data_IF_872282968707
#
_entry.id   IF_872282968707
#
_cell.length_a   1.000
_cell.length_b   1.000
_cell.length_c   1.000
_cell.angle_alpha   90.00
_cell.angle_beta   90.00
_cell.angle_gamma   90.00
#
_symmetry.space_group_name_H-M   'P 1'
#
loop_
_entity.id
_entity.type
_entity.pdbx_description
1 polymer ?
#
# COMPACT_ATOMS: atom_id res chain seq x y z
N UNK A 1 -38.33 42.23 6.63
CA UNK A 1 -38.84 40.68 7.62
C UNK A 1 -37.73 39.52 7.02
N UNK A 2 -36.98 39.28 7.12
CA UNK A 2 -35.80 39.22 6.65
C UNK A 2 -35.30 37.36 7.66
N UNK A 3 -35.49 36.21 7.66
CA UNK A 3 -35.56 35.05 7.81
C UNK A 3 -34.74 34.55 7.32
N UNK A 4 -33.57 34.58 7.19
CA UNK A 4 -32.16 32.98 6.34
C UNK A 4 -31.68 32.59 8.01
N UNK A 5 -32.30 31.58 8.09
CA UNK A 5 -31.87 30.62 9.02
C UNK A 5 -30.39 30.39 8.67
N UNK A 6 -29.49 30.66 9.02
CA UNK A 6 -28.07 29.25 9.82
C UNK A 6 -27.50 28.35 7.80
N UNK A 7 -27.02 28.98 7.24
CA UNK A 7 -26.21 28.11 6.63
C UNK A 7 -25.16 27.89 7.28
N UNK A 8 -25.21 26.51 7.63
CA UNK A 8 -24.54 25.36 8.40
C UNK A 8 -22.93 26.05 7.64
N UNK A 9 -22.00 25.40 8.88
CA UNK A 9 -20.75 25.89 8.23
C UNK A 9 -20.53 24.92 7.60
N UNK A 10 -20.03 25.54 5.83
CA UNK A 10 -19.19 24.68 4.99
C UNK A 10 -19.32 23.19 5.00
N UNK A 11 -20.30 22.69 3.92
CA UNK A 11 -20.37 21.42 3.16
C UNK A 11 -19.77 22.23 2.29
N UNK A 12 -18.25 22.16 2.13
CA UNK A 12 -17.48 22.03 0.90
C UNK A 12 -17.82 20.91 0.40
N UNK A 13 -18.42 21.17 -1.15
CA UNK A 13 -18.89 19.93 -2.04
C UNK A 13 -17.45 19.26 -2.48
N UNK A 14 -16.71 19.44 -2.05
CA UNK A 14 -15.29 18.78 -2.50
C UNK A 14 -14.51 18.29 -1.15
N UNK A 15 -14.88 18.41 -0.17
CA UNK A 15 -14.15 17.57 1.06
C UNK A 15 -14.76 15.93 0.72
N UNK A 16 -13.66 14.65 0.75
CA UNK A 16 -13.89 13.92 0.55
C UNK A 16 -14.51 13.20 1.70
N UNK A 17 -15.79 12.76 1.30
CA UNK A 17 -16.91 11.81 1.69
C UNK A 17 -16.25 10.96 2.80
N UNK A 18 -16.79 9.76 3.98
CA UNK A 18 -16.34 8.59 4.64
C UNK A 18 -16.37 7.97 3.23
N UNK A 19 -17.30 7.97 2.12
CA UNK A 19 -17.32 6.78 0.78
C UNK A 19 -16.26 6.91 0.15
N UNK A 20 -15.50 8.01 -0.50
CA UNK A 20 -13.95 8.36 -0.99
C UNK A 20 -13.07 7.44 -0.31
N UNK A 21 -13.04 7.85 0.82
CA UNK A 21 -12.15 7.36 1.68
C UNK A 21 -11.99 5.78 1.72
N UNK A 22 -13.48 5.25 2.20
CA UNK A 22 -13.27 3.89 2.25
C UNK A 22 -13.35 2.70 0.48
N UNK A 23 -14.06 3.64 -0.51
CA UNK A 23 -13.57 3.22 -1.66
C UNK A 23 -11.96 3.22 -1.85
N UNK A 24 -10.93 4.48 -1.77
CA UNK A 24 -9.31 4.01 -1.88
C UNK A 24 -8.85 3.32 -1.09
N UNK A 25 -9.11 3.16 0.11
CA UNK A 25 -8.72 2.00 1.13
C UNK A 25 -8.83 0.80 0.63
N UNK A 26 -9.99 0.43 0.15
CA UNK A 26 -10.38 -0.84 -0.31
C UNK A 26 -9.59 -0.88 -1.06
N UNK A 27 -9.46 0.16 -2.69
CA UNK A 27 -8.74 0.01 -3.83
C UNK A 27 -7.31 -0.56 -3.53
N UNK A 28 -6.46 0.09 -2.30
CA UNK A 28 -5.33 0.17 -1.95
C UNK A 28 -5.14 -1.55 -1.54
N UNK A 29 -6.05 -1.84 -0.44
CA UNK A 29 -5.85 -2.99 -0.09
C UNK A 29 -6.04 -3.99 -0.52
N UNK A 30 -7.12 -4.10 -1.57
CA UNK A 30 -7.12 -5.26 -2.64
C UNK A 30 -5.67 -5.42 -4.14
N UNK A 31 -5.49 -4.38 -4.18
CA UNK A 31 -3.95 -3.79 -4.92
C UNK A 31 -3.03 -4.79 -4.06
N UNK A 32 -2.76 -4.11 -2.82
CA UNK A 32 -1.62 -4.72 -1.66
C UNK A 32 -1.94 -6.19 -1.78
N UNK A 33 -2.83 -7.38 -1.43
CA UNK A 33 -3.29 -8.47 -1.76
C UNK A 33 -2.90 -9.02 -2.92
N UNK A 34 -2.88 -8.23 -3.81
CA UNK A 34 -3.01 -8.57 -5.47
C UNK A 34 -1.39 -8.58 -5.38
N UNK A 35 -0.60 -7.71 -4.99
CA UNK A 35 0.73 -7.86 -5.08
C UNK A 35 1.69 -8.76 -4.18
N UNK A 36 1.06 -9.45 -2.85
CA UNK A 36 1.90 -10.06 -2.16
C UNK A 36 1.31 -11.27 -2.62
N UNK A 37 -0.27 -11.74 -3.43
CA UNK A 37 -0.24 -13.01 -4.23
C UNK A 37 0.72 -13.49 -5.31
N UNK A 38 0.88 -12.20 -5.95
CA UNK A 38 1.87 -12.44 -7.22
C UNK A 38 3.36 -12.52 -6.35
N UNK A 39 3.96 -11.86 -5.80
CA UNK A 39 4.81 -11.63 -5.43
C UNK A 39 5.19 -13.44 -4.70
N UNK A 40 4.26 -13.95 -4.03
CA UNK A 40 4.10 -15.53 -3.27
C UNK A 40 4.92 -16.45 -4.50
N UNK A 41 3.80 -16.55 -5.89
CA UNK A 41 3.52 -17.28 -6.96
C UNK A 41 4.62 -16.78 -7.73
N UNK A 42 5.62 -15.90 -7.90
CA UNK A 42 6.66 -15.98 -8.70
C UNK A 42 8.18 -16.52 -8.16
N UNK A 43 8.00 -16.42 -6.69
CA UNK A 43 9.41 -16.95 -5.65
C UNK A 43 8.89 -18.31 -5.25
N UNK A 44 7.95 -18.59 -5.46
CA UNK A 44 7.57 -20.25 -5.35
C UNK A 44 8.01 -21.36 -6.75
N UNK A 45 8.09 -20.73 -7.52
CA UNK A 45 9.05 -21.49 -8.52
C UNK A 45 10.09 -21.97 -8.71
N UNK A 46 10.46 -23.04 -8.99
CA UNK A 46 11.39 -23.64 -8.79
C UNK A 46 12.71 -23.52 -9.74
N UNK A 47 12.45 -22.16 -10.75
CA UNK A 47 13.34 -21.70 -11.69
C UNK A 47 13.52 -20.30 -11.37
N UNK A 48 12.77 -19.59 -10.51
CA UNK A 48 12.67 -18.31 -10.28
C UNK A 48 14.18 -17.46 -9.80
N UNK A 49 15.46 -17.26 -10.55
CA UNK A 49 16.88 -16.98 -9.58
C UNK A 49 16.96 -15.32 -10.61
N UNK A 50 17.69 -14.61 -9.78
CA UNK A 50 18.46 -13.72 -9.79
C UNK A 50 17.10 -12.59 -10.14
N UNK A 51 17.19 -11.93 -11.32
CA UNK A 51 15.94 -10.75 -11.47
C UNK A 51 14.80 -11.23 -11.21
N UNK A 52 14.03 -12.79 -11.50
CA UNK A 52 12.74 -12.92 -11.58
C UNK A 52 12.74 -13.10 -10.05
N UNK A 53 13.64 -13.53 -9.08
CA UNK A 53 13.90 -13.50 -7.72
C UNK A 53 13.29 -12.16 -6.80
N UNK A 54 13.85 -11.31 -7.69
CA UNK A 54 14.38 -9.71 -7.44
C UNK A 54 12.73 -8.85 -7.59
N UNK A 55 11.98 -9.22 -8.52
CA UNK A 55 10.85 -8.77 -9.03
C UNK A 55 9.54 -9.38 -7.85
N UNK A 56 9.76 -10.77 -7.97
CA UNK A 56 8.81 -11.64 -6.76
C UNK A 56 8.97 -11.03 -5.57
N UNK A 57 10.09 -10.90 -4.91
CA UNK A 57 10.51 -9.98 -3.38
C UNK A 57 9.54 -8.99 -3.53
N UNK A 58 10.33 -7.51 -4.32
CA UNK A 58 9.63 -6.49 -4.93
C UNK A 58 8.51 -6.27 -4.57
N UNK A 59 7.74 -6.93 -5.24
CA UNK A 59 6.33 -7.21 -5.43
C UNK A 59 5.53 -7.69 -4.32
N UNK A 60 6.38 -8.97 -3.55
CA UNK A 60 5.72 -9.25 -2.52
C UNK A 60 6.02 -8.07 -1.16
N UNK A 61 7.75 -7.29 -1.15
CA UNK A 61 7.43 -6.36 -0.03
C UNK A 61 6.90 -5.05 -0.46
N UNK A 62 6.35 -5.00 -1.58
CA UNK A 62 5.23 -3.51 -1.89
C UNK A 62 4.14 -4.21 -1.48
N UNK A 63 3.21 -5.15 -1.13
CA UNK A 63 2.41 -5.43 -0.55
C UNK A 63 2.06 -5.52 0.51
N UNK A 64 3.62 -6.03 1.29
CA UNK A 64 3.53 -6.67 2.54
C UNK A 64 4.81 -5.77 3.39
N UNK A 65 4.70 -4.66 3.25
CA UNK A 65 6.14 -3.83 3.58
C UNK A 65 6.52 -3.99 5.23
N UNK A 66 5.92 -5.04 5.86
CA UNK A 66 5.84 -5.13 7.00
C UNK A 66 6.98 -6.32 7.15
N UNK A 67 6.21 -7.32 6.36
CA UNK A 67 6.66 -8.59 5.74
C UNK A 67 8.04 -8.35 5.60
N UNK A 68 8.48 -7.29 4.66
CA UNK A 68 9.61 -7.22 4.06
C UNK A 68 10.74 -6.78 5.15
N UNK A 69 10.20 -5.67 5.78
CA UNK A 69 11.11 -5.33 7.29
C UNK A 69 11.33 -6.20 7.89
N UNK A 70 10.44 -7.55 8.10
CA UNK A 70 10.97 -8.40 8.79
C UNK A 70 11.94 -9.54 8.02
N UNK A 71 11.37 -9.56 7.13
CA UNK A 71 12.68 -10.15 5.93
C UNK A 71 14.48 -10.22 6.00
N UNK A 72 14.16 -8.43 5.90
CA UNK A 72 15.65 -8.03 5.72
C UNK A 72 16.28 -8.16 7.44
N UNK A 73 15.13 -8.15 8.45
CA UNK A 73 15.92 -8.02 10.18
C UNK A 73 16.27 -9.40 10.32
N UNK A 74 15.31 -10.24 9.89
CA UNK A 74 15.31 -11.80 10.30
C UNK A 74 15.83 -12.67 9.51
N UNK A 75 16.23 -12.72 8.03
CA UNK A 75 16.05 -13.27 6.69
C UNK A 75 14.95 -13.80 6.84
N UNK A 76 15.18 -14.25 5.33
CA UNK A 76 14.14 -15.20 4.63
C UNK A 76 12.69 -14.67 4.92
N UNK A 77 11.63 -15.14 4.52
CA UNK A 77 10.10 -14.45 3.85
C UNK A 77 9.73 -14.70 5.26
N UNK A 78 8.77 -13.80 5.56
CA UNK A 78 8.25 -13.27 6.90
C UNK A 78 6.94 -12.66 6.36
N UNK A 79 5.70 -13.53 6.86
CA UNK A 79 4.53 -13.52 6.44
C UNK A 79 3.84 -12.70 7.54
N UNK A 80 3.56 -11.22 7.79
CA UNK A 80 2.87 -10.52 9.00
C UNK A 80 1.53 -9.85 8.52
N UNK A 81 0.45 -10.34 8.10
CA UNK A 81 -0.69 -10.42 6.57
C UNK A 81 -1.31 -9.35 7.44
N UNK A 82 -1.54 -9.51 8.92
CA UNK A 82 -2.71 -8.80 9.86
C UNK A 82 -1.93 -6.91 9.78
N UNK A 83 -0.59 -7.27 10.20
CA UNK A 83 -0.11 -5.83 10.21
C UNK A 83 -0.06 -5.00 9.21
N UNK A 84 0.56 -5.89 7.92
CA UNK A 84 0.43 -5.10 6.57
C UNK A 84 -1.06 -4.93 6.14
N UNK A 85 -2.00 -5.10 6.47
CA UNK A 85 -3.35 -5.01 6.71
C UNK A 85 -3.60 -3.73 6.91
N UNK A 86 -3.23 -3.48 8.56
CA UNK A 86 -3.00 -2.59 9.24
C UNK A 86 -2.70 -1.54 8.85
N UNK A 87 -1.52 -1.25 8.02
CA UNK A 87 -0.40 -0.35 7.54
C UNK A 87 -1.45 0.08 5.92
N UNK A 88 -1.87 -0.74 5.99
CA UNK A 88 -3.00 -0.53 4.48
C UNK A 88 -4.09 0.54 4.74
N UNK A 89 -4.64 0.23 5.69
CA UNK A 89 -5.44 0.82 6.29
C UNK A 89 -5.53 2.02 6.54
N UNK A 90 -4.15 2.28 7.73
CA UNK A 90 -4.10 3.22 8.44
C UNK A 90 -3.77 4.80 7.10
N UNK A 91 -2.75 4.12 6.39
CA UNK A 91 -1.98 5.22 4.79
C UNK A 91 -3.46 4.98 4.10
N UNK A 92 -4.40 4.41 3.91
CA UNK A 92 -5.40 4.73 2.94
C UNK A 92 -6.43 5.76 3.66
N UNK A 93 -6.57 5.53 4.95
CA UNK A 93 -7.31 6.69 5.84
C UNK A 93 -6.62 8.36 5.84
N UNK A 94 -5.40 7.82 6.10
CA UNK A 94 -4.48 9.61 6.24
C UNK A 94 -4.51 9.63 4.81
N UNK A 95 -4.32 9.07 3.42
CA UNK A 95 -4.06 9.89 2.21
C UNK A 95 -5.29 10.53 1.82
N UNK A 96 -6.35 9.88 2.05
CA UNK A 96 -7.47 10.31 1.63
C UNK A 96 -7.99 11.71 2.16
N UNK A 97 -7.94 11.92 3.86
CA UNK A 97 -7.60 12.91 4.78
C UNK A 97 -6.89 13.58 4.28
N UNK A 98 -5.46 13.75 3.78
CA UNK A 98 -4.44 14.51 3.13
C UNK A 98 -5.21 15.17 2.27
N UNK A 99 -5.39 14.05 1.03
CA UNK A 99 -5.98 14.30 -0.68
C UNK A 99 -6.92 15.75 0.00
N UNK A 100 -8.14 15.60 0.85
CA UNK A 100 -9.21 16.43 1.01
C UNK A 100 -8.60 17.88 1.41
N UNK A 101 -7.80 17.61 2.43
CA UNK A 101 -7.16 19.33 3.24
C UNK A 101 -6.44 20.07 2.22
N UNK A 102 -6.14 19.42 1.19
CA UNK A 102 -4.98 19.93 0.02
C UNK A 102 -5.92 20.13 -1.53
N UNK A 103 -6.84 19.72 -1.65
CA UNK A 103 -7.75 19.66 -2.53
C UNK A 103 -7.21 18.91 -4.12
N UNK A 104 -6.17 17.96 -3.34
CA UNK A 104 -5.79 17.08 -4.30
C UNK A 104 -6.88 16.15 -4.89
N UNK A 105 -6.99 15.89 -6.46
CA UNK A 105 -7.33 14.42 -6.80
C UNK A 105 -7.03 13.25 -5.66
N UNK A 106 -7.82 12.35 -4.96
CA UNK A 106 -7.32 10.97 -4.14
C UNK A 106 -6.86 9.95 -4.99
N UNK A 107 -7.04 9.84 -6.62
CA UNK A 107 -6.68 9.00 -7.34
C UNK A 107 -5.13 8.91 -7.51
N UNK A 108 -5.06 10.20 -7.72
CA UNK A 108 -3.55 10.63 -7.59
C UNK A 108 -2.52 10.53 -6.52
N UNK A 109 -3.31 10.80 -5.61
CA UNK A 109 -2.26 10.07 -4.06
C UNK A 109 -2.11 8.61 -4.01
N UNK A 110 -3.30 7.77 -4.32
CA UNK A 110 -3.45 6.21 -4.04
C UNK A 110 -2.18 6.07 -5.44
N UNK A 111 -2.31 6.55 -6.38
CA UNK A 111 -1.34 6.17 -7.48
C UNK A 111 0.04 5.68 -7.31
N UNK A 112 0.48 7.72 -6.45
CA UNK A 112 1.57 7.39 -6.20
C UNK A 112 1.97 6.67 -4.64
N UNK A 113 1.05 6.53 -4.41
CA UNK A 113 1.20 5.38 -2.81
C UNK A 113 1.90 3.86 -3.44
N UNK A 114 1.04 3.63 -4.38
CA UNK A 114 0.93 2.61 -5.32
C UNK A 114 2.75 2.35 -6.11
N UNK A 115 3.24 3.76 -6.15
CA UNK A 115 4.36 3.55 -6.75
C UNK A 115 5.19 4.21 -5.69
N UNK A 116 5.63 3.93 -4.20
CA UNK A 116 6.09 4.36 -3.32
C UNK A 116 6.56 2.89 -2.99
N UNK A 117 5.43 2.59 -2.53
CA UNK A 117 5.34 0.75 -2.14
C UNK A 117 6.16 0.00 -3.14
N UNK A 118 5.98 0.57 -4.31
CA UNK A 118 6.90 -0.43 -5.18
C UNK A 118 8.18 -0.09 -5.54
N UNK A 119 9.00 1.04 -5.27
CA UNK A 119 9.97 1.66 -4.55
C UNK A 119 10.44 1.15 -3.53
N UNK A 120 9.67 1.23 -2.47
CA UNK A 120 9.94 0.47 -0.87
C UNK A 120 10.34 -1.17 -1.30
N UNK A 121 9.26 -1.52 -1.94
CA UNK A 121 10.10 -3.43 -2.02
C UNK A 121 11.10 -3.32 -2.95
N UNK A 122 11.59 -2.95 -3.80
CA UNK A 122 12.46 -2.87 -3.80
C UNK A 122 13.54 -2.25 -3.99
N UNK A 123 13.66 -1.50 -2.86
CA UNK A 123 14.88 -1.03 -1.86
C UNK A 123 14.98 -1.85 -0.99
N UNK A 124 13.81 -2.79 -0.34
CA UNK A 124 13.87 -3.75 1.06
C UNK A 124 14.58 -5.14 -0.17
N UNK A 125 13.91 -5.42 -1.23
CA UNK A 125 14.85 -6.76 -2.09
C UNK A 125 15.97 -6.94 -2.33
N UNK A 126 16.59 -5.62 -2.16
CA UNK A 126 17.92 -5.45 -2.43
C UNK A 126 18.66 -5.85 -0.91
N UNK A 127 18.42 -5.80 -0.25
CA UNK A 127 18.94 -5.95 1.20
C UNK A 127 18.54 -7.28 1.60
N UNK A 128 17.93 -7.84 1.10
CA UNK A 128 17.27 -9.63 1.28
C UNK A 128 18.14 -10.47 0.37
N UNK A 129 19.21 -10.69 0.75
CA UNK A 129 19.88 -11.79 0.24
C UNK A 129 19.64 -13.22 0.39
N UNK A 130 18.31 -13.89 -0.23
CA UNK A 130 18.02 -15.12 0.42
C UNK A 130 19.22 -16.14 0.39
N UNK A 131 19.83 -16.59 1.74
CA UNK A 131 20.51 -17.52 1.65
C UNK A 131 19.91 -18.99 1.08
N UNK A 132 19.49 -19.02 0.16
CA UNK A 132 18.79 -20.38 -0.78
C UNK A 132 19.48 -21.57 -0.88
N UNK A 133 19.97 -22.36 -0.19
CA UNK A 133 20.85 -23.82 -0.13
C UNK A 133 20.65 -23.89 -1.58
N UNK A 134 21.81 -23.63 -2.81
CA UNK A 134 22.01 -23.72 -4.53
C UNK A 134 21.86 -25.87 -4.08
#
# INVERSE_FOLDING_TARGET
MTDRPDLAPDDDPDAPGCRDVAVITGVLLVAAIAFVAVGLSLINRDTCEGLCEVAGLTTLYAGGPISGILGVLYGGVHLAWPLDVTVWVIVGFWSARWAGRRGRNPWNVAATLVVVALVFGLVLSRFVELDLPH
#
